data_IF_913991785572
#
_entry.id   IF_913991785572
#
_cell.length_a   1.000
_cell.length_b   1.000
_cell.length_c   1.000
_cell.angle_alpha   90.00
_cell.angle_beta   90.00
_cell.angle_gamma   90.00
#
_symmetry.space_group_name_H-M   'P 1'
#
loop_
_entity.id
_entity.type
_entity.pdbx_description
1 polymer ?
#
# COMPACT_ATOMS: atom_id res chain seq x y z
N UNK A 1 9.76 -33.68 22.23
CA UNK A 1 9.34 -32.76 21.33
C UNK A 1 8.45 -32.87 20.32
N UNK A 2 7.37 -32.01 20.00
CA UNK A 2 6.53 -31.77 18.81
C UNK A 2 7.20 -32.26 17.41
N UNK A 3 6.93 -33.08 16.70
CA UNK A 3 7.12 -33.27 15.74
C UNK A 3 6.46 -33.43 14.26
N UNK A 4 6.07 -32.68 13.30
CA UNK A 4 4.88 -33.22 12.17
C UNK A 4 4.01 -32.41 12.47
N UNK A 5 2.99 -32.72 12.36
CA UNK A 5 1.55 -31.67 12.63
C UNK A 5 0.98 -31.75 14.07
N UNK A 6 1.29 -30.67 14.61
CA UNK A 6 0.04 -30.78 16.00
C UNK A 6 -0.34 -28.97 15.78
N UNK A 7 -1.15 -29.38 17.01
CA UNK A 7 -2.00 -28.00 17.65
C UNK A 7 -1.58 -28.38 18.90
N UNK A 8 -1.75 -26.60 19.26
CA UNK A 8 -1.72 -25.90 21.15
C UNK A 8 -2.73 -24.80 20.78
N UNK A 9 -3.08 -25.02 22.19
CA UNK A 9 -4.12 -23.87 22.22
C UNK A 9 -3.34 -22.96 23.68
N UNK A 10 -3.41 -21.91 23.58
CA UNK A 10 -2.75 -21.07 24.85
C UNK A 10 -3.40 -20.51 25.77
N UNK A 11 -3.09 -19.94 27.06
CA UNK A 11 -4.20 -19.68 27.79
C UNK A 11 -4.87 -18.18 27.66
N UNK A 12 -4.62 -17.47 26.61
CA UNK A 12 -4.93 -16.24 26.15
C UNK A 12 -6.19 -16.58 25.15
N UNK A 13 -6.47 -17.79 24.95
CA UNK A 13 -7.18 -18.31 23.47
C UNK A 13 -6.73 -18.38 22.37
N UNK A 14 -5.63 -17.96 21.92
CA UNK A 14 -4.69 -18.40 20.87
C UNK A 14 -4.63 -19.62 20.39
N UNK A 15 -4.45 -20.09 19.01
CA UNK A 15 -4.16 -21.15 18.45
C UNK A 15 -3.31 -21.49 17.89
N UNK A 16 -2.29 -22.49 17.55
CA UNK A 16 -1.96 -22.92 16.43
C UNK A 16 -1.98 -24.32 16.12
N UNK A 17 -2.15 -24.25 14.45
CA UNK A 17 -2.14 -25.60 14.36
C UNK A 17 -1.63 -26.08 12.60
N UNK A 18 -0.63 -26.63 12.59
CA UNK A 18 0.45 -26.87 11.79
C UNK A 18 1.95 -27.57 12.26
N UNK A 19 2.67 -27.33 11.31
CA UNK A 19 3.88 -28.21 11.28
C UNK A 19 4.79 -28.01 12.60
N UNK A 20 5.67 -28.78 13.42
CA UNK A 20 6.52 -28.29 14.02
C UNK A 20 7.51 -29.43 13.65
N UNK A 21 9.18 -29.17 14.05
CA UNK A 21 10.36 -29.43 14.22
C UNK A 21 10.95 -29.10 15.27
N UNK A 22 11.24 -29.91 16.28
CA UNK A 22 12.43 -30.06 17.36
C UNK A 22 11.50 -29.35 18.33
N UNK A 23 10.10 -29.35 18.52
CA UNK A 23 8.95 -28.84 18.86
C UNK A 23 8.72 -26.59 19.10
N UNK A 24 9.42 -26.59 17.84
CA UNK A 24 9.41 -25.47 17.35
C UNK A 24 8.53 -25.04 16.25
N UNK A 25 7.28 -24.35 16.54
CA UNK A 25 6.38 -24.34 14.90
C UNK A 25 7.17 -23.86 14.23
N UNK A 26 7.00 -24.78 12.76
CA UNK A 26 8.12 -24.46 11.62
C UNK A 26 7.00 -25.29 10.40
N UNK A 27 7.66 -24.82 8.92
CA UNK A 27 6.59 -25.09 8.14
C UNK A 27 5.19 -24.33 7.93
N UNK A 28 3.92 -25.12 7.63
CA UNK A 28 3.16 -24.43 7.19
C UNK A 28 2.04 -24.79 8.29
N UNK A 29 0.99 -23.65 8.65
CA UNK A 29 -0.21 -23.54 9.76
C UNK A 29 -1.09 -22.52 9.55
N UNK A 30 -1.44 -22.95 10.71
CA UNK A 30 -3.07 -21.76 10.81
C UNK A 30 -2.80 -21.25 12.32
N UNK A 31 -2.98 -19.70 12.70
CA UNK A 31 -2.81 -19.69 13.70
C UNK A 31 -3.94 -17.88 13.89
N UNK A 32 -4.74 -18.47 14.92
CA UNK A 32 -5.91 -17.60 15.76
C UNK A 32 -4.98 -16.93 16.70
N UNK A 33 -5.29 -15.80 16.32
CA UNK A 33 -5.05 -15.03 17.57
C UNK A 33 -6.04 -14.40 18.33
N UNK A 34 -5.98 -14.27 20.16
CA UNK A 34 -7.39 -13.68 20.77
C UNK A 34 -7.34 -12.63 20.76
N UNK A 35 -7.02 -11.46 19.82
CA UNK A 35 -7.63 -10.44 19.62
C UNK A 35 -8.77 -10.61 17.78
N UNK A 36 -8.89 -11.66 17.56
CA UNK A 36 -9.35 -12.16 16.41
C UNK A 36 -8.51 -12.27 15.15
N UNK A 37 -7.25 -11.99 15.04
CA UNK A 37 -5.82 -11.89 13.87
C UNK A 37 -6.43 -13.67 13.29
N UNK A 38 -6.03 -14.17 11.82
CA UNK A 38 -5.91 -15.20 11.49
C UNK A 38 -4.81 -15.02 10.70
N UNK A 39 -3.82 -15.49 10.68
CA UNK A 39 -2.78 -16.04 9.93
C UNK A 39 -2.43 -17.43 9.05
N UNK A 40 -2.32 -17.46 8.15
CA UNK A 40 -2.76 -18.84 7.55
C UNK A 40 -1.03 -18.43 6.47
N UNK A 41 -0.57 -19.41 6.88
CA UNK A 41 0.74 -19.29 5.81
C UNK A 41 2.00 -20.13 6.61
N UNK A 42 3.42 -20.14 6.10
CA UNK A 42 4.67 -20.15 6.53
C UNK A 42 4.92 -19.64 7.53
N UNK A 43 5.70 -20.69 8.34
CA UNK A 43 5.91 -20.41 9.82
C UNK A 43 7.67 -20.81 9.52
N UNK A 44 8.57 -20.08 10.35
CA UNK A 44 10.21 -20.30 11.02
C UNK A 44 10.14 -19.81 12.16
N UNK A 45 10.84 -21.01 13.17
CA UNK A 45 11.41 -20.35 14.33
C UNK A 45 10.34 -19.82 14.96
N UNK A 46 8.78 -20.21 15.12
CA UNK A 46 7.63 -19.53 15.60
C UNK A 46 6.94 -18.46 14.78
N UNK A 47 7.59 -17.76 14.00
CA UNK A 47 7.72 -16.68 13.45
C UNK A 47 6.95 -16.70 11.73
N UNK A 48 6.01 -16.04 11.73
CA UNK A 48 5.37 -15.77 9.97
C UNK A 48 6.83 -15.93 8.95
N UNK A 49 7.14 -16.48 8.05
CA UNK A 49 7.99 -16.18 7.02
C UNK A 49 7.67 -17.70 5.62
N UNK A 50 8.04 -16.84 4.68
CA UNK A 50 7.66 -17.09 3.23
C UNK A 50 6.08 -16.62 3.51
N UNK A 51 5.39 -17.12 2.23
CA UNK A 51 4.10 -16.84 1.76
C UNK A 51 3.16 -17.34 2.52
N UNK A 52 2.34 -15.67 2.85
CA UNK A 52 0.99 -16.16 3.99
C UNK A 52 0.26 -14.88 3.82
N UNK A 53 -1.43 -15.19 4.36
CA UNK A 53 -2.00 -14.69 4.49
C UNK A 53 -2.53 -14.22 5.68
N UNK A 54 -2.80 -12.84 6.38
CA UNK A 54 -2.84 -11.87 7.27
C UNK A 54 -4.29 -11.52 7.27
N UNK A 55 -5.33 -11.87 7.57
CA UNK A 55 -6.31 -10.88 8.21
C UNK A 55 -6.90 -10.86 9.43
N UNK A 56 -7.53 -9.56 10.03
CA UNK A 56 -7.56 -8.90 10.83
C UNK A 56 -9.58 -8.74 10.90
N UNK A 57 -10.09 -8.69 12.15
CA UNK A 57 -11.13 -8.03 12.54
C UNK A 57 -11.30 -6.62 11.66
N UNK A 58 -12.44 -6.35 11.26
CA UNK A 58 -12.52 -4.97 10.33
C UNK A 58 -12.34 -4.61 8.85
N UNK A 59 -11.57 -5.74 8.26
CA UNK A 59 -11.65 -5.71 7.05
C UNK A 59 -9.74 -5.76 6.36
N UNK A 60 -9.36 -5.49 7.36
CA UNK A 60 -7.95 -5.29 6.93
C UNK A 60 -7.11 -6.78 6.42
N UNK A 61 -6.34 -6.95 5.82
CA UNK A 61 -6.21 -8.41 4.67
C UNK A 61 -5.06 -8.59 4.03
N UNK A 62 -4.01 -8.92 4.67
CA UNK A 62 -2.51 -8.94 3.98
C UNK A 62 -2.13 -10.05 3.01
N UNK A 63 -1.86 -10.27 2.29
CA UNK A 63 -1.45 -11.74 1.04
C UNK A 63 0.11 -11.28 0.61
N UNK A 64 0.76 -12.21 1.08
CA UNK A 64 2.21 -11.84 0.54
C UNK A 64 3.28 -12.59 1.30
N UNK A 65 4.44 -11.90 1.27
CA UNK A 65 5.87 -12.67 1.45
C UNK A 65 6.07 -11.81 3.38
N UNK A 66 6.82 -12.58 3.42
CA UNK A 66 6.90 -12.44 5.26
C UNK A 66 8.22 -13.11 5.45
N UNK A 67 9.33 -11.92 6.64
CA UNK A 67 10.75 -12.44 6.61
C UNK A 67 10.40 -12.13 8.40
N UNK A 68 10.85 -13.75 9.26
CA UNK A 68 11.03 -12.72 10.61
C UNK A 68 10.01 -12.35 11.46
N UNK A 69 8.59 -12.48 10.59
CA UNK A 69 7.31 -11.68 11.04
C UNK A 69 7.11 -10.39 10.52
N UNK A 70 7.92 -9.55 10.02
CA UNK A 70 7.35 -8.67 9.43
C UNK A 70 7.50 -9.09 7.39
N UNK A 71 6.10 -8.17 7.22
CA UNK A 71 5.46 -8.10 5.54
C UNK A 71 7.25 -7.61 5.19
N UNK A 72 7.05 -8.48 3.59
CA UNK A 72 8.67 -8.10 2.96
C UNK A 72 8.28 -8.40 1.74
N UNK A 73 9.41 -8.37 0.28
CA UNK A 73 8.75 -8.70 -0.81
C UNK A 73 7.34 -8.03 -1.18
N UNK A 74 7.03 -8.72 -2.27
CA UNK A 74 5.82 -8.45 -2.71
C UNK A 74 4.30 -8.66 -2.24
N UNK A 75 3.48 -8.38 -1.98
CA UNK A 75 2.46 -8.28 -1.09
C UNK A 75 1.06 -7.07 -1.75
N UNK A 76 -0.26 -7.68 -1.26
CA UNK A 76 -1.30 -6.88 -1.15
C UNK A 76 -1.82 -6.63 0.06
N UNK A 77 -2.21 -5.08 0.43
CA UNK A 77 -3.21 -5.03 1.36
C UNK A 77 -4.50 -4.74 0.88
N UNK A 78 -5.41 -5.17 1.47
CA UNK A 78 -6.93 -4.91 1.39
C UNK A 78 -7.00 -4.23 2.48
N UNK A 79 -7.66 -2.67 2.34
CA UNK A 79 -8.25 -1.99 3.88
C UNK A 79 -9.63 -2.20 4.16
N UNK A 80 -9.84 -2.19 5.43
CA UNK A 80 -11.31 -1.72 5.96
C UNK A 80 -12.07 -0.94 5.10
N UNK A 81 -11.81 -0.02 4.39
CA UNK A 81 -12.49 1.29 3.40
C UNK A 81 -12.81 0.77 2.09
N UNK A 82 -12.18 -0.62 1.30
CA UNK A 82 -12.08 -1.02 0.18
C UNK A 82 -11.09 -0.92 -0.73
N UNK A 83 -10.42 0.37 -0.28
CA UNK A 83 -9.19 0.71 -0.74
C UNK A 83 -7.79 -0.95 -1.12
N UNK A 84 -6.83 -0.57 -1.96
CA UNK A 84 -5.84 -2.19 -1.95
C UNK A 84 -4.42 -1.20 -2.44
N UNK A 85 -3.72 -1.54 -1.71
CA UNK A 85 -2.06 -1.62 -2.14
C UNK A 85 -1.74 -2.81 -2.89
N UNK A 86 -1.11 -2.96 -3.76
CA UNK A 86 0.15 -4.04 -4.02
C UNK A 86 1.22 -3.62 -4.69
N UNK A 87 2.03 -3.90 -3.90
CA UNK A 87 3.59 -3.54 -4.32
C UNK A 87 4.80 -4.25 -3.26
N UNK A 88 5.98 -3.17 -3.74
CA UNK A 88 6.81 -3.76 -2.58
C UNK A 88 6.83 -3.78 -1.17
N UNK A 89 7.41 -4.40 -0.23
CA UNK A 89 7.45 -4.41 1.13
C UNK A 89 8.96 -4.70 1.67
N UNK A 90 9.09 -3.33 2.15
CA UNK A 90 10.39 -4.04 3.28
C UNK A 90 10.65 -3.54 4.56
N UNK A 91 11.04 -4.34 5.61
CA UNK A 91 10.82 -4.36 7.04
C UNK A 91 9.26 -3.78 7.30
N UNK A 92 8.50 -4.75 7.14
CA UNK A 92 6.61 -4.15 7.19
C UNK A 92 6.26 -2.69 6.58
N UNK A 93 6.75 -2.17 5.90
CA UNK A 93 6.92 -0.86 5.30
C UNK A 93 6.56 -0.75 3.70
N UNK A 94 5.28 -0.44 3.02
CA UNK A 94 5.32 0.03 1.73
C UNK A 94 6.74 0.35 1.36
N UNK A 95 7.05 -0.08 0.34
CA UNK A 95 8.81 0.34 -0.04
C UNK A 95 8.79 0.54 -1.92
N UNK A 96 9.27 1.41 -2.52
CA UNK A 96 9.85 1.03 -4.18
C UNK A 96 8.70 1.33 -4.95
N UNK A 97 8.55 0.27 -6.13
CA UNK A 97 7.27 0.57 -6.39
C UNK A 97 5.43 -0.25 -6.19
N UNK A 98 4.92 0.55 -6.19
CA UNK A 98 3.34 -0.27 -6.16
C UNK A 98 1.95 0.97 -6.27
N UNK A 99 1.28 -0.08 -6.40
CA UNK A 99 -0.11 1.02 -7.02
C UNK A 99 -1.08 0.80 -5.50
N UNK A 100 -1.70 2.03 -5.78
CA UNK A 100 -2.82 2.03 -4.34
C UNK A 100 -4.02 2.32 -5.43
N UNK A 101 -4.92 1.61 -4.85
CA UNK A 101 -6.47 2.32 -5.51
C UNK A 101 -7.14 2.32 -4.42
N UNK A 102 -8.47 3.35 -4.99
CA UNK A 102 -9.51 4.06 -3.27
C UNK A 102 -11.57 3.22 -4.54
N UNK A 103 -11.93 2.54 -3.32
CA UNK A 103 -13.36 2.45 -4.28
C UNK A 103 -14.08 3.80 -5.05
N UNK A 104 -13.54 4.96 -4.41
CA UNK A 104 -14.17 5.96 -5.20
C UNK A 104 -13.30 6.38 -6.66
N UNK A 105 -12.68 5.78 -7.43
CA UNK A 105 -11.72 5.57 -8.70
C UNK A 105 -10.41 6.27 -8.12
N UNK A 106 -9.91 6.81 -7.47
CA UNK A 106 -8.59 7.17 -7.31
C UNK A 106 -7.76 6.25 -7.33
N UNK A 107 -6.73 6.17 -8.41
CA UNK A 107 -5.83 5.71 -8.31
C UNK A 107 -4.29 6.37 -8.24
N UNK A 108 -2.86 5.52 -7.55
CA UNK A 108 -1.50 5.71 -7.72
C UNK A 108 -0.97 4.96 -8.16
N UNK A 109 0.14 4.98 -8.72
CA UNK A 109 1.17 4.06 -9.51
C UNK A 109 2.24 4.73 -9.30
N UNK A 110 3.59 4.26 -8.65
CA UNK A 110 4.30 4.80 -8.20
C UNK A 110 5.41 4.20 -7.45
N UNK A 111 6.41 5.20 -6.51
CA UNK A 111 7.51 4.89 -5.96
C UNK A 111 6.78 5.79 -4.38
N UNK A 112 7.30 4.53 -3.69
CA UNK A 112 6.81 4.64 -1.98
C UNK A 112 8.16 4.19 -1.10
N UNK A 113 8.39 4.94 0.07
CA UNK A 113 9.27 4.63 0.67
C UNK A 113 8.54 5.10 2.34
N UNK A 114 9.49 4.20 2.94
CA UNK A 114 8.62 4.19 4.65
C UNK A 114 7.34 4.27 4.71
N UNK A 115 6.60 3.61 4.09
CA UNK A 115 5.35 3.65 3.92
C UNK A 115 4.33 5.40 3.23
N UNK A 116 5.00 5.63 2.97
CA UNK A 116 4.61 6.74 2.13
C UNK A 116 4.69 6.96 0.75
N UNK A 117 4.08 7.48 -0.27
CA UNK A 117 4.37 8.08 -1.41
C UNK A 117 5.11 9.12 -1.84
N UNK A 118 6.22 8.79 -2.09
CA UNK A 118 7.13 9.08 -1.80
C UNK A 118 8.65 8.94 -3.64
N UNK A 119 8.89 9.51 -4.25
CA UNK A 119 9.39 9.87 -5.72
C UNK A 119 8.55 10.31 -6.93
N UNK A 120 8.56 9.41 -7.78
CA UNK A 120 8.03 9.33 -9.37
C UNK A 120 6.69 8.71 -9.31
N UNK A 121 5.62 9.48 -10.00
CA UNK A 121 4.20 8.51 -9.97
C UNK A 121 3.64 9.48 -11.20
N UNK A 122 2.42 8.25 -11.24
CA UNK A 122 1.18 8.94 -11.97
C UNK A 122 -0.06 8.53 -10.86
N UNK A 123 -0.75 9.70 -10.29
CA UNK A 123 -2.07 9.74 -10.01
C UNK A 123 -3.53 10.46 -10.84
N UNK A 124 -4.38 9.35 -10.96
CA UNK A 124 -5.50 9.04 -11.40
C UNK A 124 -6.48 9.44 -10.07
N UNK A 125 -7.71 10.66 -11.00
CA UNK A 125 -7.88 11.13 -9.61
C UNK A 125 -9.82 10.98 -10.18
N UNK A 126 -10.55 10.78 -9.14
CA UNK A 126 -12.14 10.30 -9.75
C UNK A 126 -12.78 11.09 -10.58
N UNK A 127 -12.51 12.26 -10.99
CA UNK A 127 -13.06 13.41 -11.99
C UNK A 127 -12.47 13.13 -13.38
N UNK A 128 -11.09 12.16 -13.52
CA UNK A 128 -10.84 11.69 -14.93
C UNK A 128 -9.61 12.24 -14.62
N UNK A 129 -8.82 13.46 -13.77
CA UNK A 129 -7.32 14.11 -14.09
C UNK A 129 -6.38 13.38 -13.93
N UNK A 130 -5.62 13.29 -14.12
CA UNK A 130 -3.76 13.06 -14.03
C UNK A 130 -2.76 13.93 -14.13
N UNK A 131 -2.09 13.61 -12.70
CA UNK A 131 -0.83 13.99 -12.71
C UNK A 131 0.54 12.86 -12.48
N UNK A 132 1.28 13.46 -13.38
CA UNK A 132 2.63 12.61 -13.90
C UNK A 132 3.81 13.43 -13.30
N UNK A 133 4.53 13.00 -12.01
CA UNK A 133 5.41 13.75 -11.35
C UNK A 133 6.05 13.37 -10.60
N UNK A 134 6.80 14.30 -9.66
CA UNK A 134 7.37 13.76 -8.31
C UNK A 134 6.67 13.89 -7.19
N UNK A 135 6.80 13.04 -5.96
CA UNK A 135 5.85 13.45 -5.27
C UNK A 135 6.35 13.43 -4.13
N UNK A 136 6.58 13.79 -2.34
CA UNK A 136 6.65 13.97 -1.27
C UNK A 136 5.73 14.03 -0.28
N UNK A 137 5.81 12.70 0.32
CA UNK A 137 4.94 12.52 1.25
C UNK A 137 3.36 12.42 1.29
N UNK A 138 3.13 12.22 0.20
CA UNK A 138 1.67 12.14 -0.42
C UNK A 138 1.45 13.58 -0.82
N UNK A 139 2.62 14.34 -1.56
CA UNK A 139 2.06 15.81 -1.97
C UNK A 139 2.64 15.83 -3.20
N UNK A 140 2.17 16.84 -4.38
CA UNK A 140 2.68 16.67 -5.79
C UNK A 140 3.90 17.81 -5.00
N UNK A 141 5.38 17.28 -5.65
CA UNK A 141 6.17 18.51 -5.30
C UNK A 141 7.25 18.42 -7.11
N UNK A 142 8.01 19.33 -6.96
CA UNK A 142 9.11 19.04 -7.85
C UNK A 142 8.54 19.59 -9.31
N UNK A 143 8.76 18.78 -10.46
CA UNK A 143 8.49 18.59 -11.89
C UNK A 143 7.43 17.61 -11.97
N UNK A 144 6.56 18.38 -12.58
CA UNK A 144 5.15 17.40 -12.97
C UNK A 144 4.13 17.93 -13.91
N UNK A 145 3.21 17.04 -14.21
CA UNK A 145 2.58 17.67 -15.66
C UNK A 145 0.62 17.32 -15.11
N UNK A 146 -0.40 17.93 -15.10
CA UNK A 146 -1.26 17.25 -14.37
C UNK A 146 -2.31 17.39 -16.11
N UNK A 147 -3.01 16.52 -16.68
CA UNK A 147 -3.59 16.48 -17.79
C UNK A 147 -5.41 16.63 -16.93
N UNK A 148 -5.69 17.55 -17.45
CA UNK A 148 -7.24 17.48 -17.07
C UNK A 148 -8.14 16.44 -17.65
N UNK A 149 -9.22 16.06 -17.10
CA UNK A 149 -10.21 15.53 -18.02
C UNK A 149 -10.87 16.43 -19.13
N UNK A 150 -10.90 17.40 -19.00
CA UNK A 150 -11.27 18.36 -20.41
C UNK A 150 -10.44 18.63 -21.33
N UNK A 151 -8.75 17.56 -21.18
CA UNK A 151 -7.93 17.72 -22.45
C UNK A 151 -6.84 18.89 -22.21
N UNK A 152 -6.83 20.19 -21.00
CA UNK A 152 -6.21 20.65 -20.88
C UNK A 152 -4.97 20.02 -20.30
N UNK A 153 -3.73 20.82 -20.34
CA UNK A 153 -3.02 20.18 -19.06
C UNK A 153 -1.95 21.36 -18.53
N UNK A 154 -1.41 21.46 -17.43
CA UNK A 154 -0.64 21.97 -17.47
C UNK A 154 0.94 21.38 -16.45
N UNK A 155 1.92 21.87 -17.29
CA UNK A 155 3.17 21.83 -16.60
C UNK A 155 4.04 23.19 -15.33
N UNK A 156 4.84 21.82 -14.49
CA UNK A 156 6.00 23.16 -13.98
C UNK A 156 6.06 22.48 -12.63
N UNK A 157 6.65 23.48 -11.70
CA UNK A 157 7.63 22.81 -10.52
C UNK A 157 6.14 23.25 -9.68
N UNK A 158 5.93 21.92 -8.62
CA UNK A 158 4.66 21.84 -8.14
C UNK A 158 5.81 22.10 -6.17
N UNK A 159 5.37 22.88 -5.50
CA UNK A 159 5.81 22.62 -3.80
C UNK A 159 4.43 22.64 -3.41
N UNK A 160 4.40 21.44 -2.35
CA UNK A 160 3.31 20.93 -1.62
C UNK A 160 1.77 21.22 -1.91
N UNK A 161 1.78 20.89 -3.03
CA UNK A 161 0.44 20.54 -4.03
C UNK A 161 -0.17 21.70 -5.06
N UNK A 162 0.98 22.87 -5.37
CA UNK A 162 0.57 24.02 -5.88
C UNK A 162 1.44 24.23 -6.41
N UNK A 163 1.13 24.34 -8.05
CA UNK A 163 1.92 24.46 -9.49
C UNK A 163 2.52 25.91 -9.26
N UNK A 164 3.71 25.96 -8.98
CA UNK A 164 4.72 27.35 -8.96
C UNK A 164 5.57 27.11 -10.31
N UNK A 165 5.48 28.88 -11.61
CA UNK A 165 6.15 28.50 -12.62
C UNK A 165 5.18 27.63 -13.83
N UNK A 166 4.07 27.65 -13.95
CA UNK A 166 3.44 27.12 -14.81
C UNK A 166 3.67 27.10 -16.67
N UNK A 167 4.34 26.63 -17.27
CA UNK A 167 3.65 26.56 -18.94
C UNK A 167 2.40 25.98 -19.33
N UNK A 168 1.41 26.66 -19.34
CA UNK A 168 0.17 26.41 -19.21
C UNK A 168 -0.41 26.02 -20.92
N UNK A 169 -0.58 25.21 -21.31
CA UNK A 169 -0.67 24.92 -22.90
C UNK A 169 -2.49 24.54 -22.80
N UNK A 170 -3.34 25.70 -22.83
CA UNK A 170 -4.85 25.14 -23.02
C UNK A 170 -4.80 24.67 -24.52
N UNK A 171 -5.88 23.95 -24.76
CA UNK A 171 -6.95 23.49 -26.17
C UNK A 171 -7.62 24.77 -26.98
N UNK A 172 -7.06 24.99 -27.83
CA UNK A 172 -7.61 26.43 -28.16
C UNK A 172 -9.38 26.91 -27.96
N UNK A 173 -9.34 27.83 -26.74
CA UNK A 173 -10.38 28.33 -26.50
C UNK A 173 -10.10 29.20 -25.09
N UNK A 174 -10.56 30.57 -25.14
CA UNK A 174 -10.22 31.75 -24.26
C UNK A 174 -10.97 31.13 -22.90
N UNK A 175 -10.33 31.38 -21.81
CA UNK A 175 -10.95 30.96 -20.35
C UNK A 175 -9.71 31.30 -19.25
N UNK A 176 -10.15 32.42 -18.40
CA UNK A 176 -8.92 32.20 -17.54
C UNK A 176 -9.51 31.14 -16.42
N UNK A 177 -8.72 30.49 -16.03
CA UNK A 177 -8.44 29.61 -15.40
C UNK A 177 -7.38 29.54 -13.84
N UNK A 178 -8.04 29.78 -12.42
CA UNK A 178 -7.55 29.55 -11.47
C UNK A 178 -6.25 28.81 -11.77
N UNK A 179 -5.08 28.52 -10.25
CA UNK A 179 -3.76 28.12 -10.66
C UNK A 179 -4.16 26.33 -10.73
N UNK A 180 -3.85 25.14 -10.76
CA UNK A 180 -4.06 24.11 -10.97
C UNK A 180 -3.58 23.58 -9.12
N UNK A 181 -4.52 23.50 -8.34
CA UNK A 181 -4.69 22.93 -7.20
C UNK A 181 -4.87 21.59 -7.53
N UNK A 182 -3.74 21.02 -7.17
CA UNK A 182 -3.63 19.33 -6.48
C UNK A 182 -3.74 19.31 -5.31
N UNK A 183 -4.90 18.53 -5.34
CA UNK A 183 -5.23 18.26 -3.95
C UNK A 183 -3.92 17.22 -3.85
N UNK A 184 -4.01 16.70 -2.34
CA UNK A 184 -3.06 15.83 -1.71
C UNK A 184 -3.95 14.61 -1.59
N UNK A 185 -2.70 13.56 -2.12
CA UNK A 185 -2.80 12.41 -2.26
C UNK A 185 -3.49 12.28 -1.19
N UNK A 186 -4.61 11.31 -1.15
CA UNK A 186 -5.42 10.77 -0.07
C UNK A 186 -4.05 9.80 1.00
N UNK A 187 -3.82 9.98 1.73
CA UNK A 187 -2.50 9.26 2.62
C UNK A 187 -3.28 7.91 3.32
N UNK A 188 -3.21 6.77 2.58
CA UNK A 188 -3.32 5.71 2.61
C UNK A 188 -3.54 4.62 4.01
N UNK A 189 -4.65 4.47 4.87
CA UNK A 189 -4.72 4.35 6.21
C UNK A 189 -3.10 3.66 6.45
N UNK A 190 -2.53 3.47 7.74
CA UNK A 190 -1.76 3.10 8.04
C UNK A 190 -1.92 1.16 9.00
#
# INVERSE_FOLDING_TARGET
>A
MAEGQGKITYADGSTYEGGWVGGVINGTGTAHFANGVVYVGGFKDAKNDGQGVLTAPGGYRYDGQWANGLREGDGTVTYADGSIYTGKFVDGNREGQGTFSMPNGFKYIGEWKAGAINGKGVATYPNGDTYDGMFSDGKLQGQGTIHYASGEQASGVWDNGKLTGSDKVAPDASGTTPPAEGGAVPAPGN
#
